data_IF_331879408357
#
_entry.id   IF_331879408357
#
_cell.length_a   1.000
_cell.length_b   1.000
_cell.length_c   1.000
_cell.angle_alpha   90.00
_cell.angle_beta   90.00
_cell.angle_gamma   90.00
#
_symmetry.space_group_name_H-M   'P 1'
#
loop_
_entity.id
_entity.type
_entity.pdbx_description
1 polymer ?
#
# COMPACT_ATOMS: atom_id res chain seq x y z
N UNK A 1 28.24 -69.69 2.76
CA UNK A 1 28.82 -69.85 1.47
C UNK A 1 29.06 -68.56 1.18
N UNK A 2 30.22 -67.57 0.97
CA UNK A 2 29.69 -66.66 0.69
C UNK A 2 31.49 -66.21 0.60
N UNK A 3 31.91 -65.60 -0.92
CA UNK A 3 32.73 -65.30 -1.87
C UNK A 3 33.43 -65.55 -3.47
N UNK A 4 32.49 -64.66 -4.19
CA UNK A 4 32.30 -64.38 -5.50
C UNK A 4 32.20 -63.30 -6.13
N UNK A 5 31.10 -62.52 -5.02
CA UNK A 5 30.87 -61.24 -5.74
C UNK A 5 32.45 -59.43 -6.66
N UNK A 6 32.68 -60.06 -6.00
CA UNK A 6 34.11 -58.88 -5.76
C UNK A 6 34.78 -58.85 -7.78
N UNK A 7 34.73 -59.49 -8.80
CA UNK A 7 35.33 -59.64 -9.83
C UNK A 7 35.08 -59.00 -11.07
N UNK A 8 33.53 -58.61 -11.12
CA UNK A 8 32.50 -58.03 -12.37
C UNK A 8 33.33 -56.15 -12.44
N UNK A 9 33.58 -55.80 -11.12
CA UNK A 9 33.39 -54.50 -11.06
C UNK A 9 34.96 -53.83 -11.90
N UNK A 10 35.93 -55.02 -11.95
CA UNK A 10 36.97 -54.34 -12.61
C UNK A 10 37.25 -54.50 -13.83
N UNK A 11 36.61 -55.70 -14.72
CA UNK A 11 36.26 -55.43 -16.13
C UNK A 11 35.57 -54.50 -16.74
N UNK A 12 34.45 -54.07 -16.17
CA UNK A 12 33.62 -52.74 -16.31
C UNK A 12 34.71 -51.61 -16.54
N UNK A 13 35.34 -51.17 -15.35
CA UNK A 13 36.20 -50.00 -15.62
C UNK A 13 36.98 -50.10 -16.67
N UNK A 14 37.59 -51.36 -17.32
CA UNK A 14 39.01 -51.15 -17.71
C UNK A 14 37.89 -51.32 -19.20
N UNK A 15 36.65 -51.54 -19.47
CA UNK A 15 36.24 -51.14 -20.72
C UNK A 15 35.80 -49.88 -21.28
N UNK A 16 35.45 -49.32 -20.39
CA UNK A 16 35.44 -47.67 -19.82
C UNK A 16 35.86 -47.21 -20.24
N UNK A 17 37.32 -47.44 -19.48
CA UNK A 17 38.97 -47.00 -19.85
C UNK A 17 39.18 -47.05 -21.67
N UNK A 18 39.20 -47.78 -21.70
CA UNK A 18 39.45 -48.16 -22.96
C UNK A 18 38.27 -47.80 -24.22
N UNK A 19 37.33 -47.05 -24.12
CA UNK A 19 36.47 -46.33 -24.62
C UNK A 19 36.59 -45.00 -24.43
N UNK A 20 37.20 -44.60 -23.48
CA UNK A 20 37.90 -42.88 -23.28
C UNK A 20 38.86 -42.68 -24.38
N UNK A 21 38.18 -42.19 -25.86
CA UNK A 21 39.38 -41.85 -26.91
C UNK A 21 39.60 -40.23 -27.01
N UNK A 22 39.03 -39.60 -25.80
CA UNK A 22 39.93 -38.13 -25.77
C UNK A 22 40.84 -37.89 -25.07
N UNK A 23 41.66 -37.05 -25.54
CA UNK A 23 43.08 -36.63 -25.45
C UNK A 23 43.28 -35.89 -24.19
N UNK A 24 43.87 -36.72 -22.80
CA UNK A 24 43.45 -36.33 -21.62
C UNK A 24 44.44 -34.99 -21.53
N UNK A 25 44.10 -34.02 -21.89
CA UNK A 25 44.66 -32.88 -21.71
C UNK A 25 45.19 -32.68 -19.94
N UNK A 26 46.86 -32.13 -20.02
CA UNK A 26 47.36 -31.86 -18.58
C UNK A 26 46.77 -30.71 -18.53
N UNK A 27 45.70 -30.85 -16.71
CA UNK A 27 44.85 -29.50 -16.54
C UNK A 27 46.00 -28.15 -15.85
N UNK A 28 47.29 -28.75 -16.03
CA UNK A 28 48.32 -27.66 -15.42
C UNK A 28 48.71 -26.91 -16.42
N UNK A 29 48.70 -27.18 -17.68
CA UNK A 29 49.22 -26.84 -19.16
C UNK A 29 47.61 -25.18 -19.69
N UNK A 30 46.94 -25.51 -19.16
CA UNK A 30 46.04 -24.19 -19.04
C UNK A 30 45.10 -23.69 -18.27
N UNK A 31 45.52 -24.45 -16.76
CA UNK A 31 45.19 -23.57 -15.84
C UNK A 31 45.91 -22.80 -14.97
N UNK A 32 46.49 -21.39 -15.37
CA UNK A 32 47.34 -20.73 -14.35
C UNK A 32 46.07 -19.89 -13.37
N UNK A 33 46.54 -21.09 -12.04
CA UNK A 33 46.51 -20.84 -11.02
C UNK A 33 46.78 -18.91 -10.54
N UNK A 34 45.77 -18.22 -10.76
CA UNK A 34 46.53 -16.68 -10.19
C UNK A 34 45.81 -16.04 -8.78
N UNK A 35 46.05 -15.74 -7.54
CA UNK A 35 45.46 -15.32 -6.49
C UNK A 35 44.96 -14.85 -6.16
N UNK A 36 44.55 -13.54 -7.45
CA UNK A 36 43.77 -12.68 -7.45
C UNK A 36 42.55 -13.14 -8.59
N UNK A 37 42.80 -13.97 -9.41
CA UNK A 37 41.65 -15.13 -9.68
C UNK A 37 40.63 -15.59 -8.97
N UNK A 38 41.44 -16.18 -8.22
CA UNK A 38 40.54 -17.07 -7.01
C UNK A 38 39.93 -15.99 -6.26
N UNK A 39 40.09 -14.65 -5.61
CA UNK A 39 39.39 -13.87 -4.84
C UNK A 39 38.51 -13.06 -6.08
N UNK A 40 38.87 -12.90 -7.27
CA UNK A 40 37.26 -12.52 -8.07
C UNK A 40 36.30 -13.57 -8.49
N UNK A 41 37.13 -14.82 -7.89
CA UNK A 41 35.44 -16.22 -8.84
C UNK A 41 35.02 -16.09 -7.20
N UNK A 42 35.51 -16.05 -5.76
CA UNK A 42 34.47 -16.28 -4.49
C UNK A 42 33.81 -15.06 -4.43
N UNK A 43 34.03 -14.00 -4.99
CA UNK A 43 33.30 -12.73 -4.67
C UNK A 43 32.08 -12.99 -5.75
N UNK A 44 32.14 -12.78 -6.67
CA UNK A 44 31.51 -13.13 -7.96
C UNK A 44 30.37 -14.49 -7.76
N UNK A 45 30.55 -15.38 -7.29
CA UNK A 45 29.81 -16.45 -6.67
C UNK A 45 28.99 -16.06 -5.13
N UNK A 46 29.24 -15.28 -4.35
CA UNK A 46 28.68 -14.85 -3.62
C UNK A 46 27.67 -13.87 -4.04
N UNK A 47 28.03 -13.14 -5.38
CA UNK A 47 27.03 -12.13 -5.74
C UNK A 47 26.10 -12.76 -6.36
N UNK A 48 26.47 -14.04 -7.11
CA UNK A 48 25.23 -15.00 -8.49
C UNK A 48 24.67 -15.71 -7.03
N UNK A 49 24.91 -16.04 -5.46
CA UNK A 49 24.73 -16.66 -4.31
C UNK A 49 22.75 -15.34 -4.28
N UNK A 50 23.65 -13.87 -4.08
CA UNK A 50 22.53 -12.87 -3.18
C UNK A 50 21.56 -12.63 -4.54
N UNK A 51 21.73 -12.87 -5.92
CA UNK A 51 21.20 -12.29 -6.38
C UNK A 51 20.09 -13.80 -7.18
N UNK A 52 20.26 -14.83 -7.22
CA UNK A 52 20.05 -15.76 -7.04
C UNK A 52 18.25 -15.53 -6.50
N UNK A 53 18.79 -15.81 -4.75
CA UNK A 53 17.95 -15.58 -3.43
C UNK A 53 16.89 -14.39 -3.97
N UNK A 54 17.68 -13.10 -4.65
CA UNK A 54 16.53 -12.04 -4.74
C UNK A 54 15.74 -12.19 -5.43
N UNK A 55 16.10 -12.79 -7.07
CA UNK A 55 15.52 -13.32 -8.14
C UNK A 55 13.97 -14.35 -7.43
N UNK A 56 14.72 -15.38 -6.78
CA UNK A 56 13.58 -16.23 -6.09
C UNK A 56 12.46 -15.62 -5.08
N UNK A 57 12.98 -14.54 -4.47
CA UNK A 57 12.04 -13.77 -3.26
C UNK A 57 11.06 -12.66 -4.78
N UNK A 58 11.77 -12.28 -5.64
CA UNK A 58 11.13 -11.50 -6.72
C UNK A 58 10.07 -12.41 -7.16
N UNK A 59 10.16 -13.79 -7.52
CA UNK A 59 9.47 -14.55 -8.46
C UNK A 59 8.29 -15.15 -7.43
N UNK A 60 8.66 -15.24 -5.96
CA UNK A 60 7.27 -15.53 -4.70
C UNK A 60 6.72 -14.42 -4.56
N UNK A 61 7.15 -13.09 -4.83
CA UNK A 61 6.26 -11.56 -5.02
C UNK A 61 5.15 -11.86 -5.70
N UNK A 62 3.80 -11.87 -5.74
CA UNK A 62 2.63 -10.99 -6.10
C UNK A 62 2.93 -10.04 -7.07
N UNK A 63 2.84 -9.92 -7.97
CA UNK A 63 2.76 -7.87 -8.50
C UNK A 63 1.01 -7.81 -8.54
N UNK A 64 0.63 -6.59 -8.16
CA UNK A 64 -0.74 -5.70 -8.21
C UNK A 64 -1.01 -4.95 -9.14
N UNK A 65 -2.10 -5.49 -10.65
CA UNK A 65 -2.05 -4.22 -11.44
C UNK A 65 -3.45 -3.66 -11.14
N UNK A 66 -3.46 -2.61 -11.39
CA UNK A 66 -4.72 -1.77 -11.26
C UNK A 66 -5.46 -1.45 -12.91
N UNK A 67 -6.33 -1.72 -13.45
CA UNK A 67 -6.88 -1.37 -14.66
C UNK A 67 -7.99 -0.28 -14.22
N UNK A 68 -8.36 0.52 -14.99
CA UNK A 68 -9.91 1.35 -14.77
C UNK A 68 -10.20 1.18 -16.36
N UNK A 69 -11.92 0.46 -15.91
CA UNK A 69 -13.05 0.07 -17.19
C UNK A 69 -13.93 1.27 -16.88
N UNK A 70 -14.72 1.19 -18.01
CA UNK A 70 -16.54 2.03 -17.64
C UNK A 70 -17.04 0.92 -16.40
N UNK A 71 -17.62 1.19 -15.66
CA UNK A 71 -18.68 0.12 -15.04
C UNK A 71 -19.68 -0.01 -16.15
N UNK A 72 -20.51 -1.09 -16.10
CA UNK A 72 -21.56 -1.81 -16.75
C UNK A 72 -22.60 -2.43 -16.21
N UNK A 73 -22.02 -2.46 -14.89
CA UNK A 73 -23.68 -3.34 -13.94
C UNK A 73 -24.44 -2.16 -13.12
N UNK A 74 -24.97 -1.40 -14.00
CA UNK A 74 -25.73 -0.53 -13.24
C UNK A 74 -26.97 -1.10 -12.53
N UNK A 75 -26.86 -2.01 -13.31
CA UNK A 75 -28.52 -2.76 -12.51
C UNK A 75 -28.07 -3.62 -10.82
N UNK A 76 -26.98 -3.41 -10.38
CA UNK A 76 -26.64 -3.93 -9.06
C UNK A 76 -27.09 -3.45 -8.28
N UNK A 77 -27.70 -4.22 -7.03
CA UNK A 77 -27.32 -3.46 -5.73
C UNK A 77 -26.21 -3.20 -4.85
N UNK A 78 -26.25 -1.67 -4.10
CA UNK A 78 -25.34 -1.24 -3.28
C UNK A 78 -25.42 -1.60 -2.18
N UNK A 79 -24.62 -3.10 -1.38
CA UNK A 79 -24.87 -3.05 -0.08
C UNK A 79 -23.68 -1.61 0.83
N UNK A 80 -24.92 -0.99 1.89
CA UNK A 80 -24.08 0.31 2.74
C UNK A 80 -24.34 -0.43 3.97
N UNK A 81 -23.03 -0.48 4.73
CA UNK A 81 -23.24 -0.43 5.99
C UNK A 81 -22.56 0.57 6.81
N UNK A 82 -23.35 0.58 8.01
CA UNK A 82 -23.02 1.88 8.25
C UNK A 82 -23.27 1.64 10.30
N UNK A 83 -22.35 2.33 11.15
CA UNK A 83 -22.37 2.14 12.55
C UNK A 83 -21.63 3.47 12.87
N UNK A 84 -22.26 4.43 13.39
CA UNK A 84 -22.54 5.83 13.62
C UNK A 84 -22.90 6.21 14.89
N UNK A 85 -22.50 6.92 16.12
CA UNK A 85 -22.84 6.99 17.23
C UNK A 85 -23.06 8.70 16.89
N UNK A 86 -23.93 8.84 17.58
CA UNK A 86 -24.33 10.59 17.64
C UNK A 86 -25.00 10.76 19.25
N UNK A 87 -23.98 11.90 19.67
CA UNK A 87 -24.73 12.26 20.96
C UNK A 87 -26.22 13.03 21.73
N UNK A 88 -26.88 12.25 21.08
CA UNK A 88 -28.33 12.52 21.34
C UNK A 88 -29.29 11.34 21.93
N UNK A 89 -29.96 11.49 22.78
CA UNK A 89 -31.07 10.32 22.80
C UNK A 89 -31.71 9.64 21.71
N UNK A 90 -31.57 8.11 21.62
CA UNK A 90 -32.12 7.78 20.14
C UNK A 90 -33.79 8.44 19.94
N UNK A 91 -34.89 8.28 20.89
CA UNK A 91 -36.14 9.12 21.09
C UNK A 91 -35.37 10.42 20.18
N UNK A 92 -34.93 11.02 19.88
CA UNK A 92 -34.86 12.51 19.61
C UNK A 92 -33.73 12.71 18.24
N UNK A 93 -33.78 11.92 18.11
CA UNK A 93 -33.16 11.14 16.09
C UNK A 93 -33.77 10.19 15.22
N UNK A 94 -33.45 10.51 14.40
CA UNK A 94 -33.67 9.80 13.52
C UNK A 94 -33.10 9.27 11.86
N UNK A 95 -32.53 8.05 11.41
CA UNK A 95 -31.59 8.00 10.49
C UNK A 95 -32.81 7.70 9.74
N UNK A 96 -32.59 8.17 8.14
CA UNK A 96 -33.22 8.35 6.98
C UNK A 96 -32.31 8.60 5.45
N UNK A 97 -32.34 7.39 4.19
CA UNK A 97 -31.88 7.56 3.49
C UNK A 97 -32.70 7.64 2.33
N UNK A 98 -32.35 8.69 1.29
CA UNK A 98 -32.94 8.98 -0.30
C UNK A 98 -32.57 8.53 -1.06
N UNK A 99 -32.39 8.49 -2.14
CA UNK A 99 -31.55 7.64 -3.37
C UNK A 99 -32.25 8.52 -4.82
N UNK A 100 -31.90 8.80 -5.33
CA UNK A 100 -31.87 9.95 -6.38
C UNK A 100 -33.35 9.57 -7.37
N UNK A 101 -33.65 7.85 -6.97
CA UNK A 101 -35.27 7.14 -7.60
C UNK A 101 -36.54 7.56 -6.49
N UNK A 102 -36.04 8.12 -5.66
CA UNK A 102 -36.82 8.71 -4.24
C UNK A 102 -37.94 7.37 -4.21
N UNK A 103 -37.08 6.45 -4.31
CA UNK A 103 -38.29 5.16 -3.72
C UNK A 103 -37.87 5.23 -2.06
N UNK A 104 -39.57 4.20 -1.67
CA UNK A 104 -39.36 4.46 -0.68
C UNK A 104 -38.50 3.28 0.55
N UNK A 105 -37.81 3.89 1.67
CA UNK A 105 -37.04 2.81 2.02
C UNK A 105 -37.39 1.20 2.59
N UNK A 106 -38.82 1.14 3.18
CA UNK A 106 -39.19 -0.05 3.40
C UNK A 106 -38.56 -1.18 2.11
N UNK A 107 -38.38 -0.89 1.45
CA UNK A 107 -37.43 -2.00 0.21
C UNK A 107 -36.11 -2.01 0.31
N UNK A 108 -35.27 -1.30 1.19
CA UNK A 108 -33.56 -1.10 1.14
C UNK A 108 -33.05 -1.69 2.61
N UNK A 109 -34.59 -2.01 3.77
CA UNK A 109 -34.10 -2.62 5.09
C UNK A 109 -34.01 -1.26 6.22
N UNK A 110 -33.81 -1.40 7.23
CA UNK A 110 -33.80 -0.44 8.45
C UNK A 110 -32.57 -0.34 8.87
N UNK A 111 -32.18 0.47 9.61
CA UNK A 111 -30.90 0.95 10.60
C UNK A 111 -31.56 0.82 11.91
N UNK A 112 -31.09 -0.18 12.52
CA UNK A 112 -31.20 -0.08 13.94
C UNK A 112 -30.65 0.93 15.03
N UNK A 113 -31.36 1.51 15.98
CA UNK A 113 -31.00 2.56 16.63
C UNK A 113 -30.92 2.42 18.20
N UNK A 114 -29.81 2.11 18.95
CA UNK A 114 -29.35 1.49 19.88
C UNK A 114 -29.32 2.58 21.26
N UNK A 115 -29.97 3.17 22.16
CA UNK A 115 -29.47 3.71 22.94
C UNK A 115 -28.18 3.88 24.15
N UNK A 116 -27.27 4.19 24.12
CA UNK A 116 -25.97 4.02 24.28
C UNK A 116 -25.46 5.45 25.10
N UNK A 117 -23.77 5.46 25.76
CA UNK A 117 -23.44 7.05 25.57
C UNK A 117 -22.31 7.13 25.40
N UNK A 118 -22.08 8.12 25.11
CA UNK A 118 -21.39 9.14 24.08
C UNK A 118 -19.92 9.11 24.54
N UNK A 119 -20.09 8.70 26.13
CA UNK A 119 -18.47 8.29 26.23
C UNK A 119 -18.24 6.80 26.43
N UNK A 120 -17.00 6.91 25.91
CA UNK A 120 -16.75 5.74 26.14
C UNK A 120 -15.76 4.62 27.15
N UNK A 121 -16.63 3.39 27.34
CA UNK A 121 -14.86 2.57 28.11
C UNK A 121 -13.75 2.81 27.82
N UNK A 122 -13.09 2.51 28.43
CA UNK A 122 -11.51 2.08 28.11
C UNK A 122 -11.15 1.29 27.46
N UNK A 123 -11.89 0.16 26.98
CA UNK A 123 -11.50 -0.65 25.85
C UNK A 123 -12.08 -0.21 24.66
N UNK A 124 -13.07 0.45 24.51
CA UNK A 124 -14.10 1.35 23.20
C UNK A 124 -13.18 2.04 22.95
N UNK A 125 -12.47 2.87 23.62
CA UNK A 125 -11.62 3.43 23.57
C UNK A 125 -10.57 3.69 22.99
N UNK A 126 -9.43 2.47 23.46
CA UNK A 126 -8.55 1.99 22.80
C UNK A 126 -8.85 1.51 21.55
N UNK A 127 -9.63 0.57 21.42
CA UNK A 127 -9.72 0.15 19.66
C UNK A 127 -10.09 1.30 19.16
N UNK A 128 -11.03 2.40 19.31
CA UNK A 128 -11.49 3.63 18.58
C UNK A 128 -10.31 4.41 17.95
N UNK A 129 -9.20 4.34 19.05
CA UNK A 129 -7.80 5.05 18.86
C UNK A 129 -7.14 4.36 17.88
N UNK A 130 -6.93 2.74 18.29
CA UNK A 130 -6.36 2.16 17.45
C UNK A 130 -6.80 2.16 15.87
N UNK A 131 -8.00 2.48 15.61
CA UNK A 131 -8.34 2.77 14.72
C UNK A 131 -8.25 4.32 13.87
N UNK A 132 -8.56 5.33 14.87
CA UNK A 132 -8.56 6.53 14.50
C UNK A 132 -7.19 6.60 13.59
N UNK A 133 -5.70 6.39 14.51
CA UNK A 133 -4.29 6.10 14.34
C UNK A 133 -4.05 5.77 13.30
N UNK A 134 -4.42 4.61 12.89
CA UNK A 134 -4.35 3.76 11.45
C UNK A 134 -4.62 4.53 10.62
N UNK A 135 -5.96 5.00 10.72
CA UNK A 135 -6.20 5.49 9.52
C UNK A 135 -5.96 6.93 9.41
N UNK A 136 -5.68 7.29 10.04
CA UNK A 136 -5.07 9.00 9.93
C UNK A 136 -3.49 8.78 9.39
N UNK A 137 -2.56 8.02 10.05
CA UNK A 137 -1.22 6.97 9.04
C UNK A 137 -1.37 7.08 8.04
N UNK A 138 -2.67 6.17 7.41
CA UNK A 138 -3.20 5.91 6.13
C UNK A 138 -3.52 7.17 4.97
N UNK A 139 -3.92 8.41 5.52
CA UNK A 139 -4.41 9.56 4.83
C UNK A 139 -3.19 10.51 4.83
N UNK A 140 -2.34 10.58 5.45
CA UNK A 140 -1.27 11.70 6.08
C UNK A 140 -0.06 11.75 5.02
N UNK A 141 0.64 10.40 5.44
CA UNK A 141 1.69 9.70 4.98
C UNK A 141 1.86 9.25 3.69
N UNK A 142 0.99 8.23 3.43
CA UNK A 142 1.49 7.39 2.46
C UNK A 142 0.32 6.96 1.19
N UNK A 143 0.27 7.99 0.06
CA UNK A 143 -0.70 7.63 -0.42
C UNK A 143 -0.52 6.69 -2.28
N UNK A 144 0.23 5.97 -1.51
CA UNK A 144 1.15 4.82 -2.60
C UNK A 144 1.52 3.60 -1.70
N UNK A 145 0.31 3.56 -0.61
CA UNK A 145 0.87 2.15 0.26
C UNK A 145 -0.40 1.03 -0.79
N UNK A 146 -1.37 1.71 -1.13
CA UNK A 146 -2.14 0.75 -2.17
C UNK A 146 -1.23 -0.47 -2.47
N UNK A 147 -0.37 -0.75 -3.08
CA UNK A 147 0.61 -1.76 -3.60
C UNK A 147 0.87 -2.68 -2.47
N UNK A 148 1.13 -2.22 -1.23
CA UNK A 148 1.74 -2.80 -0.22
C UNK A 148 0.13 -3.63 0.78
N UNK A 149 -1.00 -2.75 0.89
CA UNK A 149 -2.05 -3.35 1.48
C UNK A 149 -3.10 -4.72 0.20
N UNK A 150 -2.95 -4.01 -1.37
CA UNK A 150 -3.21 -5.40 -1.69
C UNK A 150 -2.39 -6.21 -1.86
N UNK A 151 -0.98 -6.64 -1.11
CA UNK A 151 -0.35 -7.38 -1.09
C UNK A 151 -0.26 -8.46 0.24
N UNK A 152 -0.29 -7.43 1.32
CA UNK A 152 -0.87 -8.17 2.45
C UNK A 152 -2.17 -8.95 2.46
N UNK A 153 -2.22 -9.89 2.06
CA UNK A 153 -3.26 -11.17 1.67
C UNK A 153 -4.11 -10.71 3.04
N UNK A 154 -4.37 -10.39 4.01
CA UNK A 154 -5.19 -9.56 5.45
C UNK A 154 -5.85 -8.18 4.54
N UNK A 155 -7.36 -8.68 4.65
CA UNK A 155 -8.44 -7.67 5.13
C UNK A 155 -7.40 -6.65 6.65
N UNK A 156 -7.17 -6.01 6.65
CA UNK A 156 -6.61 -5.20 7.52
C UNK A 156 -7.81 -4.24 8.36
N UNK A 157 -9.01 -5.72 8.83
CA UNK A 157 -9.77 -5.26 9.73
C UNK A 157 -9.11 -4.88 11.11
N UNK A 158 -8.70 -3.64 11.63
CA UNK A 158 -7.73 -4.04 12.64
C UNK A 158 -8.24 -4.55 13.71
N UNK A 159 -9.64 -5.76 14.28
CA UNK A 159 -10.41 -6.21 15.29
C UNK A 159 -10.65 -7.40 14.48
N UNK A 160 -10.41 -7.81 13.27
CA UNK A 160 -11.25 -9.27 12.81
C UNK A 160 -12.08 -8.93 13.18
N UNK A 161 -13.22 -10.39 12.76
CA UNK A 161 -14.87 -10.62 12.77
C UNK A 161 -15.23 -9.97 13.58
N UNK A 162 -14.60 -9.24 14.82
CA UNK A 162 -15.28 -8.56 15.94
C UNK A 162 -15.63 -7.12 15.41
N UNK A 163 -16.95 -6.39 15.18
CA UNK A 163 -17.07 -5.31 15.33
C UNK A 163 -16.69 -4.25 16.33
N UNK A 164 -17.29 -3.42 16.49
CA UNK A 164 -16.79 -2.25 17.54
C UNK A 164 -17.56 -3.17 18.74
N UNK A 165 -16.32 -3.14 20.14
CA UNK A 165 -16.64 -3.49 21.00
C UNK A 165 -18.10 -3.68 21.65
N UNK A 166 -18.69 -4.19 22.24
CA UNK A 166 -19.79 -4.15 23.31
C UNK A 166 -19.68 -3.08 24.59
N UNK A 167 -20.27 -2.35 24.90
CA UNK A 167 -20.18 -2.41 26.11
C UNK A 167 -20.43 -3.08 27.38
N UNK A 168 -19.07 -3.41 28.23
CA UNK A 168 -19.59 -4.05 29.62
C UNK A 168 -20.17 -3.27 30.73
N UNK A 169 -20.02 -1.94 30.84
CA UNK A 169 -20.83 -1.38 31.97
C UNK A 169 -21.46 -0.91 31.40
N UNK A 170 -22.25 0.21 33.05
CA UNK A 170 -23.73 0.41 32.98
C UNK A 170 -23.61 1.52 33.17
N UNK A 171 -22.90 2.76 33.44
CA UNK A 171 -23.40 4.27 34.68
C UNK A 171 -24.38 4.19 34.83
N UNK A 172 -24.20 4.75 35.85
CA UNK A 172 -25.52 5.50 36.60
C UNK A 172 -26.32 6.51 36.02
N UNK A 173 -25.97 6.54 34.56
CA UNK A 173 -26.85 8.00 34.00
C UNK A 173 -27.74 7.12 33.00
N UNK A 174 -28.38 8.00 32.78
CA UNK A 174 -29.41 7.73 31.17
C UNK A 174 -29.18 7.70 30.26
N UNK A 175 -28.93 7.06 29.35
CA UNK A 175 -28.09 6.82 27.86
C UNK A 175 -28.72 8.40 27.37
N UNK A 176 -26.85 9.16 27.03
CA UNK A 176 -27.16 10.18 26.31
C UNK A 176 -26.78 10.53 24.57
N UNK A 177 -26.76 9.49 24.28
CA UNK A 177 -25.93 8.68 22.86
C UNK A 177 -27.05 7.57 22.15
N UNK A 178 -26.84 7.77 20.49
CA UNK A 178 -27.32 7.11 20.18
C UNK A 178 -26.84 6.76 19.05
N UNK A 179 -26.57 5.28 19.07
CA UNK A 179 -26.10 4.18 18.26
C UNK A 179 -26.83 4.15 16.72
N UNK A 180 -26.50 4.34 15.84
CA UNK A 180 -27.17 3.89 14.29
C UNK A 180 -26.46 2.87 13.89
N UNK A 181 -26.57 1.40 13.24
CA UNK A 181 -25.78 0.88 12.90
C UNK A 181 -26.75 -0.41 12.40
N UNK A 182 -26.12 -0.88 11.03
CA UNK A 182 -26.96 -1.88 10.05
C UNK A 182 -26.43 -2.09 8.72
N UNK A 183 -27.04 -2.78 7.84
CA UNK A 183 -26.54 -2.90 6.24
C UNK A 183 -27.62 -2.31 5.41
N UNK A 184 -28.00 -1.13 5.01
CA UNK A 184 -28.75 -1.56 3.56
C UNK A 184 -28.52 -1.86 2.19
N UNK A 185 -29.56 -2.44 1.46
CA UNK A 185 -29.52 -3.17 0.00
C UNK A 185 -29.95 -1.82 -0.45
N UNK A 186 -29.41 -1.13 -1.39
CA UNK A 186 -29.41 0.57 -1.86
C UNK A 186 -29.70 0.17 -3.57
N UNK A 187 -30.44 0.83 -4.38
CA UNK A 187 -30.10 0.98 -5.90
C UNK A 187 -28.05 1.88 -6.05
N UNK A 188 -27.67 0.98 -6.71
CA UNK A 188 -26.07 1.99 -7.49
C UNK A 188 -26.42 2.97 -7.69
N UNK A 189 -27.18 4.21 -7.23
CA UNK A 189 -27.47 5.20 -7.81
C UNK A 189 -26.96 6.24 -6.70
N UNK A 190 -26.51 7.94 -7.18
CA UNK A 190 -26.29 8.83 -6.42
C UNK A 190 -27.59 8.19 -4.61
N UNK A 191 -27.32 8.91 -3.57
CA UNK A 191 -27.85 9.34 -2.66
C UNK A 191 -27.85 10.21 -1.38
N UNK A 192 -28.85 10.18 -0.35
CA UNK A 192 -28.35 11.28 0.83
C UNK A 192 -28.91 10.21 1.91
N UNK A 193 -27.76 9.61 2.78
CA UNK A 193 -28.48 9.19 4.23
C UNK A 193 -28.43 10.48 5.09
N UNK A 194 -29.55 10.50 6.13
CA UNK A 194 -29.37 11.99 6.82
C UNK A 194 -29.77 11.33 8.22
N UNK A 195 -29.00 11.67 9.44
CA UNK A 195 -29.62 11.33 10.75
C UNK A 195 -29.70 13.34 11.05
N UNK A 196 -31.14 13.57 11.62
CA UNK A 196 -31.76 14.72 12.13
C UNK A 196 -32.16 14.24 13.45
N UNK A 197 -32.80 15.71 13.46
CA UNK A 197 -33.56 15.78 15.24
C UNK A 197 -35.22 15.46 14.38
N UNK A 198 -35.83 14.30 15.40
CA UNK A 198 -37.04 13.78 15.45
C UNK A 198 -36.71 12.85 14.69
N UNK A 199 -38.45 11.97 15.36
CA UNK A 199 -38.42 10.80 14.18
C UNK A 199 -38.79 11.04 12.79
N UNK A 200 -38.25 10.13 11.69
CA UNK A 200 -38.77 10.04 10.53
C UNK A 200 -40.20 8.84 10.26
N UNK A 201 -41.25 9.92 9.87
CA UNK A 201 -42.32 9.66 9.51
C UNK A 201 -42.40 9.35 8.06
N UNK A 202 -42.52 8.07 7.43
CA UNK A 202 -43.23 8.00 6.68
C UNK A 202 -44.73 8.26 6.42
N UNK A 203 -45.38 9.17 5.30
CA UNK A 203 -46.58 9.20 5.17
C UNK A 203 -46.63 8.47 3.87
N UNK A 204 -47.77 7.89 3.67
CA UNK A 204 -48.19 6.76 2.44
C UNK A 204 -48.61 7.39 1.27
N UNK A 205 -47.37 9.03 0.72
CA UNK A 205 -46.91 9.02 -0.81
C UNK A 205 -45.93 9.78 -0.95
N UNK A 206 -44.64 8.55 -0.41
CA UNK A 206 -43.25 8.79 -0.56
C UNK A 206 -42.74 10.37 -0.59
N UNK A 207 -43.67 10.77 0.64
CA UNK A 207 -42.71 12.16 1.42
C UNK A 207 -42.58 11.68 2.75
N UNK A 208 -41.36 12.29 3.15
CA UNK A 208 -40.61 12.07 3.79
C UNK A 208 -40.55 13.45 5.23
N UNK A 209 -41.55 13.29 6.40
CA UNK A 209 -41.36 14.17 7.02
C UNK A 209 -40.76 14.29 8.41
N UNK A 210 -39.49 14.67 9.01
CA UNK A 210 -39.30 14.70 9.85
C UNK A 210 -40.17 15.97 10.82
N UNK A 211 -40.86 15.30 11.66
CA UNK A 211 -41.82 15.99 12.57
C UNK A 211 -40.78 16.39 13.80
N UNK A 212 -40.13 17.37 13.83
CA UNK A 212 -39.22 17.99 15.10
C UNK A 212 -39.99 18.36 16.23
N UNK A 213 -42.22 17.99 16.12
CA UNK A 213 -43.03 18.96 16.98
C UNK A 213 -42.55 18.67 18.22
N UNK A 214 -41.88 17.90 19.07
CA UNK A 214 -41.90 17.23 20.49
C UNK A 214 -40.47 18.16 21.35
N UNK A 215 -39.14 18.28 20.22
CA UNK A 215 -37.77 18.75 20.88
C UNK A 215 -37.30 19.84 20.39
N UNK A 216 -37.16 21.03 22.06
CA UNK A 216 -36.86 21.81 21.42
C UNK A 216 -35.35 22.14 21.13
N UNK A 217 -35.06 23.06 20.10
CA UNK A 217 -33.88 23.52 19.39
C UNK A 217 -32.47 23.44 20.51
N UNK A 218 -33.04 23.92 21.71
CA UNK A 218 -31.90 23.91 22.69
C UNK A 218 -31.27 22.50 23.05
N UNK A 219 -31.47 21.49 22.66
CA UNK A 219 -31.06 20.24 23.27
C UNK A 219 -30.50 19.60 22.49
N UNK A 220 -30.15 19.94 20.74
CA UNK A 220 -29.40 19.24 19.75
C UNK A 220 -28.06 19.33 20.06
N UNK A 221 -27.52 18.11 19.42
CA UNK A 221 -25.94 18.00 19.75
C UNK A 221 -25.60 16.82 18.80
N UNK A 222 -24.94 17.26 17.79
CA UNK A 222 -24.54 16.52 16.34
C UNK A 222 -23.41 15.95 16.68
N UNK A 223 -23.05 16.01 17.96
CA UNK A 223 -21.24 15.67 17.69
C UNK A 223 -21.23 13.96 17.53
N UNK A 224 -20.60 13.28 16.80
CA UNK A 224 -20.83 12.13 16.43
C UNK A 224 -19.70 11.24 16.28
N UNK A 225 -19.67 10.69 16.31
CA UNK A 225 -18.65 9.33 15.75
C UNK A 225 -18.96 8.55 14.72
N UNK A 226 -17.39 8.34 13.65
CA UNK A 226 -18.19 6.96 12.42
C UNK A 226 -17.51 5.69 13.00
N UNK A 227 -17.67 4.86 13.87
CA UNK A 227 -16.78 3.75 14.19
C UNK A 227 -16.84 2.81 12.64
N UNK A 228 -17.49 2.66 11.57
CA UNK A 228 -17.85 2.03 10.31
C UNK A 228 -18.56 2.45 9.16
N UNK A 229 -18.25 2.41 8.51
CA UNK A 229 -19.00 3.12 6.92
C UNK A 229 -18.55 2.51 5.75
N UNK A 230 -19.00 1.85 5.00
CA UNK A 230 -18.55 1.09 3.85
C UNK A 230 -19.31 0.66 3.17
N UNK A 231 -19.41 0.56 2.06
CA UNK A 231 -19.63 -0.13 0.80
C UNK A 231 -19.45 -1.66 0.08
N UNK A 232 -20.57 -2.69 0.18
CA UNK A 232 -20.39 -4.30 -0.53
C UNK A 232 -19.74 -4.85 0.35
N UNK A 233 -19.21 -5.74 0.85
CA UNK A 233 -18.57 -6.71 1.24
C UNK A 233 -17.46 -7.09 1.44
N UNK A 234 -16.55 -6.82 3.00
CA UNK A 234 -15.74 -7.00 2.94
C UNK A 234 -14.70 -7.31 1.90
N UNK A 235 -13.30 -6.70 1.99
CA UNK A 235 -12.58 -7.62 1.20
C UNK A 235 -10.32 -7.51 1.50
N UNK A 236 -10.42 -7.92 1.39
CA UNK A 236 -8.84 -7.57 1.57
C UNK A 236 -8.28 -6.35 1.18
N UNK A 237 -7.19 -5.38 1.39
CA UNK A 237 -6.58 -4.62 0.94
C UNK A 237 -7.82 -3.19 0.84
N UNK A 238 -8.85 -3.22 1.35
CA UNK A 238 -9.92 -2.48 1.40
C UNK A 238 -9.24 -1.26 2.90
N UNK A 239 -9.81 -0.36 2.52
CA UNK A 239 -9.52 0.69 3.81
C UNK A 239 -10.97 1.45 3.41
N UNK A 240 -11.55 1.97 4.00
CA UNK A 240 -12.95 2.80 4.50
C UNK A 240 -12.05 4.56 4.93
N UNK A 241 -11.94 5.35 4.34
CA UNK A 241 -11.15 6.83 5.34
C UNK A 241 -11.95 6.97 6.24
N UNK A 242 -13.93 6.89 6.79
CA UNK A 242 -14.18 7.70 7.79
C UNK A 242 -14.27 6.50 8.67
N UNK A 243 -13.71 5.63 8.94
CA UNK A 243 -14.27 4.54 9.82
C UNK A 243 -12.75 5.10 10.94
N UNK A 244 -13.00 5.93 12.46
CA UNK A 244 -12.25 6.13 13.34
C UNK A 244 -12.61 7.70 13.26
N UNK A 245 -13.63 8.29 12.48
CA UNK A 245 -13.53 9.79 12.33
C UNK A 245 -14.78 10.05 13.69
N UNK A 246 -14.02 11.59 14.33
CA UNK A 246 -14.77 12.15 15.19
C UNK A 246 -14.93 13.60 15.33
N UNK A 247 -16.17 13.94 15.45
CA UNK A 247 -16.73 15.44 15.27
C UNK A 247 -17.28 16.06 16.66
N UNK A 248 -16.44 16.72 17.54
CA UNK A 248 -17.73 17.30 18.12
C UNK A 248 -17.45 18.77 18.22
N UNK A 249 -18.74 18.90 18.53
CA UNK A 249 -19.45 21.03 18.52
C UNK A 249 -19.93 20.95 19.65
N UNK A 250 -19.91 22.39 20.14
CA UNK A 250 -20.71 22.70 20.83
C UNK A 250 -21.96 24.47 20.27
N UNK A 251 -22.07 24.06 19.22
CA UNK A 251 -23.13 24.47 18.43
C UNK A 251 -24.18 23.58 17.98
N UNK A 252 -25.72 24.08 18.82
CA UNK A 252 -26.84 23.12 18.38
C UNK A 252 -27.46 23.00 16.93
N UNK A 253 -26.97 24.28 16.10
CA UNK A 253 -27.57 24.46 14.82
C UNK A 253 -26.30 23.60 13.51
N UNK A 254 -25.28 22.97 14.11
CA UNK A 254 -24.26 22.67 12.96
C UNK A 254 -25.10 21.79 12.08
N UNK A 255 -24.76 21.90 10.90
CA UNK A 255 -24.52 20.78 9.79
C UNK A 255 -23.14 19.81 9.35
N UNK A 256 -23.30 18.63 9.24
CA UNK A 256 -22.16 18.31 8.81
C UNK A 256 -22.71 17.39 7.57
N UNK A 257 -21.72 17.70 6.74
CA UNK A 257 -21.85 17.02 5.29
C UNK A 257 -21.01 16.27 4.87
N UNK A 258 -21.10 14.80 4.78
CA UNK A 258 -19.95 14.29 3.73
C UNK A 258 -20.18 13.86 2.47
N UNK A 259 -19.66 14.37 1.71
CA UNK A 259 -19.35 14.29 0.54
C UNK A 259 -18.53 12.63 -0.36
N UNK A 260 -19.21 11.96 -0.68
CA UNK A 260 -18.26 10.50 -0.38
C UNK A 260 -18.44 10.10 -1.94
N UNK A 261 -17.94 9.89 -2.74
CA UNK A 261 -17.45 9.52 -4.14
C UNK A 261 -17.04 8.19 -4.12
N UNK A 262 -17.61 7.02 -4.57
CA UNK A 262 -18.05 5.72 -4.30
C UNK A 262 -17.58 5.13 -6.04
N UNK A 263 -16.29 3.96 -5.46
CA UNK A 263 -15.85 4.11 -6.81
C UNK A 263 -15.78 1.92 -6.69
N UNK A 264 -17.08 1.29 -7.78
CA UNK A 264 -16.77 -0.04 -7.71
C UNK A 264 -15.41 -0.55 -8.02
N UNK A 265 -14.51 -1.73 -7.13
CA UNK A 265 -13.58 -2.33 -7.34
C UNK A 265 -13.84 -3.70 -7.74
N UNK A 266 -13.37 -4.13 -8.95
CA UNK A 266 -13.41 -5.83 -8.46
C UNK A 266 -11.91 -6.30 -8.43
N UNK A 267 -12.03 -7.36 -7.29
CA UNK A 267 -10.61 -7.66 -6.67
C UNK A 267 -10.53 -8.93 -7.80
N UNK A 268 -10.00 -9.47 -8.31
CA UNK A 268 -9.70 -11.07 -8.89
C UNK A 268 -7.94 -10.86 -8.27
N UNK A 269 -8.32 -12.31 -7.45
CA UNK A 269 -7.26 -13.00 -6.56
C UNK A 269 -7.49 -14.12 -7.76
N UNK A 270 -6.20 -15.33 -7.35
CA UNK A 270 -5.76 -16.69 -7.70
C UNK A 270 -7.06 -17.41 -7.40
N UNK A 271 -7.91 -17.26 -6.36
CA UNK A 271 -7.97 -18.08 -5.65
C UNK A 271 -10.10 -17.60 -5.64
N UNK A 272 -10.25 -16.51 -5.83
CA UNK A 272 -11.32 -16.01 -5.49
C UNK A 272 -11.67 -14.24 -6.26
N UNK A 273 -12.67 -14.23 -6.71
CA UNK A 273 -13.35 -13.26 -7.30
C UNK A 273 -13.91 -11.99 -6.55
N UNK A 274 -14.33 -10.72 -6.06
CA UNK A 274 -14.83 -10.46 -4.98
C UNK A 274 -15.57 -8.67 -5.47
N UNK A 275 -16.49 -8.85 -5.79
CA UNK A 275 -17.26 -7.34 -6.42
C UNK A 275 -17.00 -6.07 -5.02
N UNK A 276 -16.34 -5.63 -5.08
CA UNK A 276 -16.11 -4.51 -3.55
C UNK A 276 -16.58 -3.38 -3.92
N UNK A 277 -16.07 -2.03 -3.09
CA UNK A 277 -16.37 -0.81 -3.51
C UNK A 277 -15.23 -0.06 -2.57
N UNK A 278 -14.22 0.95 -3.32
CA UNK A 278 -13.50 1.94 -2.32
C UNK A 278 -14.47 3.41 -2.49
N UNK A 279 -14.34 4.39 -1.20
CA UNK A 279 -14.54 5.56 -1.52
C UNK A 279 -13.59 6.45 -1.24
N UNK A 280 -14.30 8.00 -1.98
CA UNK A 280 -13.02 8.66 -1.25
C UNK A 280 -14.03 9.83 -0.42
N UNK A 281 -13.77 10.66 0.69
CA UNK A 281 -14.93 11.58 1.27
C UNK A 281 -14.26 12.95 1.29
N UNK A 282 -14.82 14.16 1.39
CA UNK A 282 -14.74 15.46 1.40
C UNK A 282 -15.95 15.71 2.78
N UNK A 283 -15.59 16.13 3.99
CA UNK A 283 -15.83 16.80 4.90
C UNK A 283 -16.34 18.35 4.59
N UNK A 284 -17.34 18.81 5.03
CA UNK A 284 -17.96 20.33 5.41
C UNK A 284 -19.19 20.19 6.51
N UNK A 285 -18.59 21.18 7.33
CA UNK A 285 -19.13 21.90 8.11
C UNK A 285 -19.50 23.12 8.05
N UNK A 286 -20.72 23.78 8.47
CA UNK A 286 -21.84 24.72 8.38
C UNK A 286 -22.64 25.15 9.74
N UNK A 287 -22.78 26.08 10.16
CA UNK A 287 -23.75 26.34 10.97
C UNK A 287 -24.93 27.07 10.50
N UNK A 288 -26.13 26.84 10.91
CA UNK A 288 -27.24 27.38 10.45
C UNK A 288 -27.36 28.76 11.71
N UNK A 289 -27.90 29.80 10.71
CA UNK A 289 -27.93 31.02 11.06
C UNK A 289 -29.04 31.84 10.38
N UNK A 290 -30.00 31.67 10.80
CA UNK A 290 -31.33 32.49 9.62
C UNK A 290 -31.03 33.92 9.39
N UNK A 291 -30.54 34.57 10.56
CA UNK A 291 -30.31 36.05 10.18
C UNK A 291 -28.85 36.45 9.60
N UNK A 292 -28.28 35.59 9.22
CA UNK A 292 -27.15 35.32 8.17
C UNK A 292 -27.63 35.30 6.62
N UNK A 293 -28.99 34.65 6.52
CA UNK A 293 -29.05 34.01 5.17
C UNK A 293 -28.95 32.60 5.42
N UNK A 294 -27.82 31.88 6.48
CA UNK A 294 -27.71 30.34 6.54
C UNK A 294 -29.49 29.37 6.68
N UNK A 295 -29.65 28.88 5.90
CA UNK A 295 -30.99 28.34 5.99
C UNK A 295 -30.40 26.69 5.95
N UNK A 296 -31.11 25.79 6.40
CA UNK A 296 -31.25 24.48 6.69
C UNK A 296 -31.53 24.07 7.84
N UNK A 297 -31.32 22.48 7.76
CA UNK A 297 -32.11 21.69 9.02
C UNK A 297 -30.65 21.02 9.39
N UNK A 298 -30.71 20.79 10.67
CA UNK A 298 -29.30 20.68 11.40
C UNK A 298 -29.18 19.22 11.26
N UNK A 299 -27.98 19.01 11.44
CA UNK A 299 -27.85 17.33 11.30
C UNK A 299 -26.94 16.49 10.59
N UNK A 300 -26.30 15.59 10.21
CA UNK A 300 -25.54 14.90 9.48
C UNK A 300 -25.86 14.63 8.54
N UNK A 301 -25.02 14.43 7.42
CA UNK A 301 -25.88 14.33 5.97
C UNK A 301 -24.41 13.53 4.99
N UNK A 302 -24.43 12.17 4.91
CA UNK A 302 -23.63 11.22 4.00
C UNK A 302 -24.19 10.74 2.73
N UNK A 303 -23.68 12.31 1.50
CA UNK A 303 -23.91 12.58 0.14
C UNK A 303 -23.51 11.68 -0.38
N UNK A 304 -23.91 10.01 -1.07
CA UNK A 304 -22.78 9.50 -1.91
C UNK A 304 -22.78 9.40 -3.41
N UNK A 305 -22.02 9.81 -4.12
CA UNK A 305 -22.16 9.19 -5.84
C UNK A 305 -21.29 8.56 -6.29
N UNK A 306 -21.82 7.55 -7.58
CA UNK A 306 -21.48 6.36 -7.54
C UNK A 306 -20.37 6.62 -9.19
N UNK A 307 -19.06 6.36 -8.97
CA UNK A 307 -18.80 6.81 -10.20
C UNK A 307 -18.59 5.44 -11.29
N UNK A 308 -18.79 6.23 -12.98
CA UNK A 308 -19.25 5.54 -13.82
C UNK A 308 -17.89 4.76 -14.42
N UNK A 309 -16.79 4.92 -13.58
CA UNK A 309 -15.40 4.43 -13.64
C UNK A 309 -15.21 2.93 -12.46
N UNK A 310 -15.27 1.62 -12.83
CA UNK A 310 -14.33 0.76 -11.98
C UNK A 310 -13.42 0.67 -12.15
N UNK A 311 -12.65 0.01 -11.27
CA UNK A 311 -10.91 -0.33 -10.80
C UNK A 311 -10.96 -2.01 -10.82
N UNK A 312 -10.12 -2.34 -11.66
CA UNK A 312 -9.91 -3.62 -11.60
C UNK A 312 -8.53 -3.94 -10.71
N UNK A 313 -8.90 -5.16 -10.21
CA UNK A 313 -7.37 -5.07 -9.26
C UNK A 313 -7.21 -6.60 -9.60
N UNK A 314 -6.22 -6.80 -10.44
CA UNK A 314 -5.76 -8.31 -10.84
C UNK A 314 -4.64 -8.74 -9.87
N UNK A 315 -4.04 -9.95 -9.45
CA UNK A 315 -3.46 -10.30 -8.51
C UNK A 315 -2.68 -11.06 -9.71
N UNK A 316 -1.30 -10.72 -10.47
CA UNK A 316 -0.46 -11.62 -10.99
C UNK A 316 1.05 -12.28 -10.64
N UNK A 317 1.04 -13.49 -11.26
CA UNK A 317 2.83 -14.46 -11.36
C UNK A 317 3.34 -13.85 -12.24
N UNK A 318 4.18 -13.99 -12.16
CA UNK A 318 5.49 -14.49 -13.37
C UNK A 318 5.12 -16.10 -14.08
N UNK A 319 4.91 -16.31 -15.72
CA UNK A 319 5.24 -17.81 -15.56
C UNK A 319 6.31 -18.57 -15.66
N UNK A 320 6.48 -19.55 -15.55
CA UNK A 320 7.52 -20.51 -14.89
C UNK A 320 8.70 -20.08 -15.23
N UNK A 321 8.13 -19.99 -17.33
CA UNK A 321 9.37 -19.76 -18.66
C UNK A 321 10.06 -18.58 -18.27
N UNK A 322 9.21 -17.73 -17.66
CA UNK A 322 9.94 -16.17 -17.74
C UNK A 322 10.92 -16.25 -16.74
N UNK A 323 10.90 -16.54 -15.55
CA UNK A 323 11.38 -17.06 -14.15
C UNK A 323 12.83 -17.78 -15.13
N UNK A 324 12.61 -18.96 -15.43
CA UNK A 324 14.02 -19.55 -15.91
C UNK A 324 14.85 -18.70 -16.74
N UNK A 325 14.26 -17.70 -17.74
CA UNK A 325 14.57 -17.10 -18.61
C UNK A 325 15.18 -15.99 -18.10
N UNK A 326 14.44 -15.31 -16.73
CA UNK A 326 15.49 -14.14 -16.39
C UNK A 326 17.20 -14.86 -15.20
N UNK A 327 16.48 -16.00 -14.84
CA UNK A 327 17.41 -16.55 -13.96
C UNK A 327 18.72 -17.15 -14.53
N UNK A 328 18.74 -17.76 -16.25
CA UNK A 328 19.64 -17.94 -17.05
C UNK A 328 20.77 -16.80 -17.11
N UNK A 329 19.71 -15.95 -17.83
CA UNK A 329 19.94 -14.19 -18.63
C UNK A 329 20.84 -13.47 -17.08
N UNK A 330 20.54 -13.89 -15.85
CA UNK A 330 21.12 -12.91 -14.97
C UNK A 330 22.63 -13.73 -14.69
N UNK A 331 22.51 -15.07 -14.83
CA UNK A 331 23.69 -15.89 -14.10
C UNK A 331 24.45 -15.74 -15.43
N UNK A 332 24.18 -15.76 -16.70
CA UNK A 332 24.90 -15.43 -17.35
C UNK A 332 25.85 -14.17 -17.45
N UNK A 333 25.03 -13.12 -17.22
CA UNK A 333 25.96 -11.58 -17.67
C UNK A 333 26.39 -11.63 -16.51
N UNK A 334 26.33 -11.82 -15.12
CA UNK A 334 26.96 -11.99 -14.27
C UNK A 334 28.50 -12.27 -14.55
N UNK A 335 28.58 -13.57 -14.57
CA UNK A 335 29.93 -14.05 -15.25
C UNK A 335 30.68 -13.46 -16.28
N UNK A 336 29.97 -13.52 -17.25
CA UNK A 336 30.47 -12.28 -18.74
C UNK A 336 31.22 -11.22 -17.63
N UNK A 337 30.26 -10.11 -17.06
CA UNK A 337 30.61 -8.92 -16.31
C UNK A 337 32.34 -9.25 -15.89
N UNK A 338 32.13 -10.22 -15.09
CA UNK A 338 33.35 -10.66 -13.50
C UNK A 338 34.74 -10.88 -14.90
N UNK A 339 34.34 -11.83 -15.83
CA UNK A 339 35.19 -12.08 -16.93
C UNK A 339 36.20 -10.89 -17.21
N UNK A 340 35.18 -9.71 -17.64
CA UNK A 340 35.67 -8.76 -17.88
C UNK A 340 36.25 -8.29 -16.94
N UNK A 341 35.97 -8.04 -16.14
CA UNK A 341 36.78 -6.82 -14.89
C UNK A 341 37.57 -7.88 -14.58
N UNK A 342 37.74 -8.82 -14.31
CA UNK A 342 39.19 -9.99 -14.19
C UNK A 342 40.60 -9.23 -15.51
N UNK A 343 39.99 -9.64 -16.67
CA UNK A 343 40.49 -9.17 -17.93
C UNK A 343 41.42 -7.54 -17.83
N UNK A 344 40.43 -6.28 -17.40
CA UNK A 344 40.70 -5.28 -17.22
C UNK A 344 41.70 -5.36 -16.26
N UNK A 345 41.36 -6.14 -14.84
CA UNK A 345 42.14 -5.77 -13.26
C UNK A 345 43.72 -6.44 -13.88
N UNK A 346 43.55 -7.19 -14.90
CA UNK A 346 44.86 -8.08 -15.29
C UNK A 346 46.05 -7.69 -16.09
N UNK A 347 44.96 -6.58 -17.31
CA UNK A 347 45.82 -5.94 -17.96
C UNK A 347 46.50 -4.42 -16.90
N UNK A 348 45.70 -3.87 -16.17
CA UNK A 348 46.16 -2.56 -15.22
C UNK A 348 47.16 -3.44 -14.15
N UNK A 349 46.94 -4.48 -13.32
CA UNK A 349 47.99 -4.75 -12.89
C UNK A 349 49.53 -5.35 -13.77
N UNK A 350 49.76 -5.44 -14.63
CA UNK A 350 50.73 -5.93 -15.89
C UNK A 350 51.32 -4.37 -16.35
N UNK A 351 50.27 -3.56 -16.60
CA UNK A 351 50.93 -2.02 -17.01
C UNK A 351 51.78 -1.82 -15.73
N UNK A 352 50.91 -1.96 -14.49
CA UNK A 352 51.75 -1.37 -13.17
C UNK A 352 53.04 -1.88 -13.06
N UNK A 353 53.07 -3.32 -13.11
CA UNK A 353 54.23 -3.92 -12.67
C UNK A 353 55.29 -3.36 -13.93
N UNK A 354 54.78 -2.89 -15.19
CA UNK A 354 56.02 -2.96 -16.14
C UNK A 354 56.37 -1.37 -16.25
N UNK A 355 55.74 -0.34 -15.18
CA UNK A 355 55.91 1.22 -14.77
C UNK A 355 56.79 1.08 -13.72
N UNK A 356 56.51 -0.10 -12.64
CA UNK A 356 57.48 0.05 -11.36
C UNK A 356 58.91 -0.70 -11.76
N UNK A 357 58.94 -1.55 -12.43
CA UNK A 357 59.76 -2.17 -13.60
C UNK A 357 61.27 -0.72 -13.73
N UNK A 358 60.44 0.11 -14.93
CA UNK A 358 61.03 0.76 -15.42
C UNK A 358 61.29 2.46 -14.50
N UNK A 359 60.54 2.31 -13.38
CA UNK A 359 61.05 3.43 -12.17
C UNK A 359 62.05 2.92 -11.31
N UNK A 360 62.31 1.49 -11.28
CA UNK A 360 63.68 0.73 -10.40
C UNK A 360 64.72 0.45 -11.61
N UNK A 361 64.70 1.27 -13.27
CA UNK A 361 66.13 0.92 -13.53
C UNK A 361 66.30 2.21 -13.95
N UNK A 362 65.90 3.62 -13.51
CA UNK A 362 66.53 4.82 -13.57
C UNK A 362 67.96 4.65 -12.47
N UNK A 363 69.17 4.74 -12.88
CA UNK A 363 70.28 4.83 -12.12
C UNK A 363 70.53 6.43 -11.48
N UNK A 364 70.42 6.06 -10.69
CA UNK A 364 70.84 7.89 -10.04
C UNK A 364 72.33 7.83 -10.74
N UNK A 365 72.08 9.02 -11.44
CA UNK A 365 73.70 9.86 -11.62
C UNK A 365 73.49 11.41 -11.79
N UNK A 366 73.71 11.64 -10.73
CA UNK A 366 74.38 12.91 -10.03
C UNK A 366 75.73 13.40 -10.33
N UNK A 367 75.83 13.66 -11.66
CA UNK A 367 77.26 14.49 -11.75
C UNK A 367 76.64 15.78 -11.90
N UNK A 368 76.99 16.53 -11.01
CA UNK A 368 77.00 17.84 -10.76
C UNK A 368 78.31 18.69 -11.59
N UNK A 369 77.99 19.60 -12.50
CA UNK A 369 78.69 20.59 -13.17
C UNK A 369 77.83 21.67 -12.80
N UNK A 370 78.77 22.91 -12.17
CA UNK A 370 78.76 24.20 -12.41
C UNK A 370 79.28 25.10 -13.40
N UNK A 371 78.46 26.45 -13.55
CA UNK A 371 79.18 27.37 -14.57
C UNK A 371 78.77 27.58 -15.52
N UNK A 372 78.54 28.51 -15.95
CA UNK A 372 77.90 29.82 -15.49
C UNK A 372 77.63 30.93 -17.02
N UNK A 373 77.11 31.93 -17.01
CA UNK A 373 77.25 33.35 -17.94
C UNK A 373 76.11 33.76 -18.45
N UNK A 374 75.96 34.59 -18.25
CA UNK A 374 75.13 35.98 -19.14
C UNK A 374 73.36 36.06 -19.34
N UNK A 375 72.93 36.83 -18.75
CA UNK A 375 72.00 37.81 -19.37
C UNK A 375 72.46 38.55 -19.68
N UNK A 376 72.14 40.19 -20.72
CA UNK A 376 70.94 40.59 -20.30
C UNK A 376 69.72 41.00 -21.49
N UNK A 377 68.67 41.50 -20.80
CA UNK A 377 67.69 43.40 -21.69
C UNK A 377 67.30 43.01 -22.85
N UNK A 378 65.73 43.08 -22.69
CA UNK A 378 65.05 44.09 -22.62
C UNK A 378 63.94 44.18 -22.59
N UNK A 379 62.73 45.14 -21.61
CA UNK A 379 61.94 45.98 -22.04
C UNK A 379 60.46 46.17 -23.05
N UNK A 380 59.65 46.30 -22.93
CA UNK A 380 59.03 46.78 -21.67
C UNK A 380 57.08 46.37 -22.07
N UNK A 381 56.20 45.73 -21.66
CA UNK A 381 54.42 46.51 -21.40
C UNK A 381 54.22 45.64 -20.11
N UNK A 382 53.63 46.68 -19.38
CA UNK A 382 52.88 46.54 -18.17
C UNK A 382 51.47 46.78 -18.86
N UNK A 383 50.11 46.03 -18.51
CA UNK A 383 49.66 45.98 -17.00
C UNK A 383 48.50 45.61 -17.29
N UNK A 384 48.15 44.19 -15.93
CA UNK A 384 46.73 44.26 -15.30
C UNK A 384 46.29 43.42 -14.38
N UNK A 385 46.60 43.54 -12.98
CA UNK A 385 46.08 42.37 -11.92
C UNK A 385 44.63 42.47 -12.13
N UNK A 386 44.17 41.03 -11.14
CA UNK A 386 43.48 40.97 -10.12
C UNK A 386 43.19 39.40 -10.04
N UNK A 387 43.49 38.60 -9.23
CA UNK A 387 43.24 38.44 -7.62
C UNK A 387 42.04 38.20 -7.71
N UNK A 388 41.28 37.19 -7.22
CA UNK A 388 41.53 35.53 -6.06
C UNK A 388 41.03 34.70 -6.79
#
# INVERSE_FOLDING_TARGET
>A
MLRNRKKSSYYGVEVVKRLDSFPKVNKDDYVERSSIGGVVSVVTFIIILWIIIYEIKYYYGSNVNFKFAPDTQYDAKLKLNVDVTVAMPCHSIGADIVDSTNQNLLMFGSLEEEDTWFEMNEEQRSHFEDIRHFNSYLREEYHAINQLLWKSAHSFQPTGNSGFPQRQDNPNQEPDACRVHGSLVLNKVAGNLHITAGKSLQLPYNEHIHLPAFILPSSYNFSHRIHHFSFGDSSAGIINPLDGDEKITNELTTVYQYFVEVVPTDVETFLSKANTYQYSVKDHMRIINHEKGSHGVPGIFFKYDVSALKVIVTQSREPLLKFFVRLSSTVAGIFVIAGFISSVVNILLKKLKELNILVKQTPTKLTVNHTNVALPNNKITEEEKIVI
#
